data_IF_664550592523
#
_entry.id   IF_664550592523
#
_cell.length_a   1.000
_cell.length_b   1.000
_cell.length_c   1.000
_cell.angle_alpha   90.00
_cell.angle_beta   90.00
_cell.angle_gamma   90.00
#
_symmetry.space_group_name_H-M   'P 1'
#
loop_
_entity.id
_entity.type
_entity.pdbx_description
1 polymer ?
#
# COMPACT_ATOMS: atom_id res chain seq x y z
N UNK A 1 -6.86 -26.27 3.63
CA UNK A 1 -5.03 -25.59 3.70
C UNK A 1 -5.02 -24.54 2.89
N UNK A 2 -5.52 -24.27 1.48
CA UNK A 2 -5.58 -22.90 0.77
C UNK A 2 -5.81 -21.67 1.26
N UNK A 3 -7.08 -21.53 1.60
CA UNK A 3 -8.02 -20.41 2.33
C UNK A 3 -6.83 -19.71 3.33
N UNK A 4 -6.69 -20.71 4.28
CA UNK A 4 -5.52 -20.50 5.02
C UNK A 4 -4.31 -19.70 4.60
N UNK A 5 -4.10 -20.33 3.33
CA UNK A 5 -2.74 -19.67 3.01
C UNK A 5 -3.06 -17.69 2.26
N UNK A 6 -4.25 -17.83 2.10
CA UNK A 6 -4.79 -16.39 1.13
C UNK A 6 -5.15 -15.72 1.97
N UNK A 7 -6.31 -16.17 3.33
CA UNK A 7 -5.88 -15.60 4.34
C UNK A 7 -4.81 -14.72 5.37
N UNK A 8 -3.45 -15.58 5.42
CA UNK A 8 -2.61 -15.23 5.78
C UNK A 8 -1.62 -14.30 4.60
N UNK A 9 -1.72 -14.54 4.02
CA UNK A 9 -1.04 -13.72 2.36
C UNK A 9 -2.12 -12.08 2.57
N UNK A 10 -3.53 -11.98 2.62
CA UNK A 10 -4.40 -10.78 2.93
C UNK A 10 -3.59 -9.99 3.98
N UNK A 11 -3.67 -10.90 5.16
CA UNK A 11 -3.67 -9.88 6.71
C UNK A 11 -1.78 -9.56 6.76
N UNK A 12 -1.07 -9.83 6.04
CA UNK A 12 0.46 -9.70 5.54
C UNK A 12 0.47 -8.59 4.80
N UNK A 13 -0.34 -8.30 3.75
CA UNK A 13 -0.49 -7.34 2.82
C UNK A 13 -1.78 -6.05 3.25
N UNK A 14 -2.40 -6.31 4.12
CA UNK A 14 -2.89 -5.20 5.03
C UNK A 14 -1.78 -4.61 6.03
N UNK A 15 -1.06 -5.23 6.59
CA UNK A 15 -0.15 -4.86 7.41
C UNK A 15 0.71 -3.86 6.99
N UNK A 16 1.44 -4.42 5.77
CA UNK A 16 2.33 -3.81 4.80
C UNK A 16 1.86 -2.41 4.05
N UNK A 17 0.23 -2.87 3.62
CA UNK A 17 -0.57 -1.37 3.44
C UNK A 17 -0.15 0.14 4.61
N UNK A 18 -0.46 -1.08 5.69
CA UNK A 18 -0.23 0.17 6.52
C UNK A 18 0.78 0.55 7.16
N UNK A 19 1.57 0.05 7.11
CA UNK A 19 3.73 0.16 7.13
C UNK A 19 3.91 1.63 5.87
N UNK A 20 3.77 1.25 4.72
CA UNK A 20 3.59 2.33 3.59
C UNK A 20 2.65 3.24 3.78
N UNK A 21 1.64 3.36 4.17
CA UNK A 21 0.95 4.56 4.31
C UNK A 21 1.53 5.62 5.97
N UNK A 22 1.84 4.88 6.80
CA UNK A 22 3.07 5.73 8.15
C UNK A 22 4.02 5.75 7.56
N UNK A 23 4.72 5.53 6.56
CA UNK A 23 5.76 5.92 5.86
C UNK A 23 5.84 7.18 5.41
N UNK A 24 4.82 7.00 4.15
CA UNK A 24 4.11 7.98 3.11
C UNK A 24 3.74 9.59 3.91
N UNK A 25 3.10 9.05 5.22
CA UNK A 25 2.92 10.25 6.17
C UNK A 25 4.39 11.16 6.72
N UNK A 26 4.86 10.16 7.44
CA UNK A 26 6.52 10.43 7.92
C UNK A 26 7.19 11.20 6.87
N UNK A 27 7.32 10.90 5.83
CA UNK A 27 8.11 11.54 4.25
C UNK A 27 7.31 13.01 4.15
N UNK A 28 5.97 12.80 4.32
CA UNK A 28 5.52 13.76 3.84
C UNK A 28 5.69 15.30 4.40
N UNK A 29 6.13 14.52 5.47
CA UNK A 29 6.34 15.73 7.23
C UNK A 29 7.53 16.18 6.60
N UNK A 30 8.35 15.54 5.83
CA UNK A 30 10.05 15.60 5.78
C UNK A 30 9.62 17.34 4.89
N UNK A 31 9.78 18.74 5.28
CA UNK A 31 9.65 19.55 4.38
C UNK A 31 11.13 20.13 4.61
N UNK A 32 12.06 20.10 3.95
CA UNK A 32 12.92 21.04 3.98
C UNK A 32 12.95 22.55 3.52
N UNK A 33 12.92 23.23 4.74
CA UNK A 33 12.81 24.68 4.56
C UNK A 33 13.69 25.73 3.13
N UNK A 34 13.20 26.29 2.37
CA UNK A 34 13.86 27.28 2.06
C UNK A 34 15.05 27.75 2.30
N UNK A 35 15.01 28.06 3.81
CA UNK A 35 15.90 28.72 4.12
C UNK A 35 17.47 27.57 4.80
N UNK A 36 17.07 26.60 4.62
CA UNK A 36 17.80 25.67 4.98
C UNK A 36 19.08 25.61 3.78
N UNK A 37 18.75 25.75 2.89
CA UNK A 37 19.60 26.01 1.49
C UNK A 37 20.84 27.10 1.81
N UNK A 38 20.16 28.39 2.25
CA UNK A 38 21.59 29.54 2.88
C UNK A 38 21.71 30.12 1.69
N UNK A 39 22.80 30.66 1.67
CA UNK A 39 23.72 31.82 0.31
C UNK A 39 24.33 30.69 -0.29
N UNK A 40 23.98 29.42 -0.48
CA UNK A 40 25.23 28.81 -1.59
C UNK A 40 24.61 29.66 -2.92
N UNK A 41 25.54 29.33 -3.63
CA UNK A 41 25.65 29.75 -4.76
C UNK A 41 24.62 28.71 -5.64
N UNK A 42 23.83 29.13 -6.65
CA UNK A 42 22.68 28.04 -6.67
C UNK A 42 21.76 27.68 -5.85
N UNK A 43 21.54 28.48 -4.60
CA UNK A 43 20.51 27.72 -3.55
C UNK A 43 19.41 27.72 -4.43
N UNK A 44 18.54 28.70 -5.40
CA UNK A 44 17.35 28.69 -6.03
C UNK A 44 16.97 27.51 -6.39
N UNK A 45 18.41 27.23 -7.05
CA UNK A 45 18.32 25.97 -8.77
C UNK A 45 17.99 24.66 -7.64
N UNK A 46 18.69 24.50 -6.30
CA UNK A 46 18.70 23.34 -5.72
C UNK A 46 17.73 23.37 -3.93
N UNK A 47 16.99 24.66 -4.37
CA UNK A 47 15.70 24.78 -3.88
C UNK A 47 14.43 24.41 -4.30
N UNK A 48 14.56 24.67 -5.90
CA UNK A 48 13.65 24.01 -6.90
C UNK A 48 13.86 22.60 -7.19
N UNK A 49 14.54 22.16 -7.73
CA UNK A 49 15.25 20.76 -7.53
C UNK A 49 14.41 19.60 -6.81
N UNK A 50 14.84 20.27 -5.11
CA UNK A 50 14.14 19.57 -4.01
C UNK A 50 13.22 19.40 -3.84
N UNK A 51 12.41 20.23 -4.01
CA UNK A 51 10.94 20.77 -4.42
C UNK A 51 10.29 19.77 -5.41
N UNK A 52 10.72 19.85 -6.29
CA UNK A 52 10.71 18.79 -7.28
C UNK A 52 10.48 17.22 -7.30
N UNK A 53 11.49 17.21 -6.52
CA UNK A 53 12.02 15.80 -6.05
C UNK A 53 11.15 15.54 -4.69
N UNK A 54 11.14 16.08 -4.13
CA UNK A 54 9.48 16.13 -2.94
C UNK A 54 8.66 15.94 -3.54
N UNK A 55 7.76 16.65 -4.38
CA UNK A 55 6.45 16.77 -4.50
C UNK A 55 6.40 15.33 -5.50
N UNK A 56 7.59 14.52 -6.66
CA UNK A 56 7.65 13.43 -7.43
C UNK A 56 7.64 12.33 -6.37
N UNK A 57 8.35 12.14 -4.88
CA UNK A 57 8.23 11.17 -4.32
C UNK A 57 7.06 11.19 -3.51
N UNK A 58 6.02 12.39 -3.01
CA UNK A 58 5.13 12.19 -2.36
C UNK A 58 3.87 11.50 -3.92
N UNK A 59 3.94 11.49 -4.64
CA UNK A 59 3.14 11.39 -5.76
C UNK A 59 3.35 9.60 -5.86
N UNK A 60 4.45 9.36 -5.78
CA UNK A 60 5.25 8.34 -5.94
C UNK A 60 4.72 6.66 -4.90
N UNK A 61 5.05 7.70 -3.80
CA UNK A 61 4.37 7.01 -2.42
C UNK A 61 3.06 6.95 -2.49
N UNK A 62 2.28 7.63 -2.92
CA UNK A 62 0.95 7.45 -3.18
C UNK A 62 0.32 6.66 -3.68
N UNK A 63 0.80 6.10 -5.25
CA UNK A 63 0.92 5.42 -6.42
C UNK A 63 0.84 4.04 -5.86
N UNK A 64 2.18 3.75 -4.96
CA UNK A 64 2.67 2.75 -4.48
C UNK A 64 1.44 2.27 -3.72
N UNK A 65 1.28 3.41 -2.31
CA UNK A 65 -0.18 3.16 -1.41
C UNK A 65 -1.14 2.34 -1.79
N UNK A 66 -1.75 3.12 -3.23
CA UNK A 66 -2.66 2.82 -3.38
C UNK A 66 -3.03 1.42 -4.13
N UNK A 67 -1.83 0.87 -4.93
CA UNK A 67 -1.58 -0.12 -5.72
C UNK A 67 -1.44 -1.59 -4.84
N UNK A 68 -0.51 -1.45 -3.51
CA UNK A 68 -0.77 -2.24 -2.38
C UNK A 68 -2.34 -2.62 -1.60
N UNK A 69 -3.05 -1.57 -1.39
CA UNK A 69 -3.77 -1.31 -1.11
C UNK A 69 -5.36 -2.23 -2.44
N UNK A 70 -5.04 -1.94 -3.10
CA UNK A 70 -5.88 -2.27 -4.52
C UNK A 70 -5.52 -4.10 -4.42
N UNK A 71 -4.11 -4.46 -4.07
CA UNK A 71 -3.44 -5.83 -4.40
C UNK A 71 -4.43 -6.75 -3.07
N UNK A 72 -4.66 -6.12 -1.77
CA UNK A 72 -5.00 -6.66 -0.37
C UNK A 72 -6.42 -6.40 -0.78
N UNK A 73 -7.34 -5.79 -1.06
CA UNK A 73 -8.49 -5.68 -1.60
C UNK A 73 -8.89 -6.75 -2.12
N UNK A 74 -7.99 -6.90 -3.71
CA UNK A 74 -8.58 -7.94 -4.28
C UNK A 74 -8.05 -9.35 -4.22
N UNK A 75 -7.24 -9.86 -3.14
CA UNK A 75 -6.67 -10.90 -2.23
C UNK A 75 -8.09 -11.39 -1.29
N UNK A 76 -8.43 -10.36 -0.80
CA UNK A 76 -9.43 -11.06 0.47
C UNK A 76 -10.64 -11.20 -0.45
N UNK A 77 -10.91 -10.30 -1.70
CA UNK A 77 -11.98 -11.05 -2.58
C UNK A 77 -11.57 -12.48 -2.82
N UNK A 78 -10.73 -12.80 -3.50
CA UNK A 78 -10.34 -14.08 -3.75
C UNK A 78 -10.72 -15.14 -2.87
N UNK A 79 -9.93 -14.59 -1.79
CA UNK A 79 -10.36 -15.64 -0.55
C UNK A 79 -11.83 -15.66 -0.11
N UNK A 80 -12.72 -14.92 -0.02
CA UNK A 80 -13.61 -14.70 0.36
C UNK A 80 -14.81 -15.67 -0.51
N UNK A 81 -14.34 -15.07 -1.82
CA UNK A 81 -15.15 -16.58 -3.31
C UNK A 81 -14.82 -18.02 -2.92
N UNK A 82 -13.54 -18.11 -2.53
CA UNK A 82 -12.96 -19.47 -2.68
C UNK A 82 -13.50 -20.51 -1.56
N UNK A 83 -14.08 -19.66 -0.19
CA UNK A 83 -14.78 -20.26 0.94
C UNK A 83 -15.64 -20.12 0.96
N UNK A 84 -16.67 -19.48 -0.27
CA UNK A 84 -18.09 -19.27 -0.66
C UNK A 84 -18.17 -20.54 -1.43
N UNK A 85 -17.63 -20.94 -2.23
CA UNK A 85 -17.51 -21.34 -3.05
C UNK A 85 -17.57 -23.06 -2.44
N UNK A 86 -16.31 -22.96 -1.63
CA UNK A 86 -16.07 -24.46 -0.61
C UNK A 86 -17.32 -24.91 0.54
N UNK A 87 -17.59 -24.19 0.87
CA UNK A 87 -19.10 -23.89 1.94
C UNK A 87 -20.26 -24.36 0.46
N UNK A 88 -20.52 -23.86 -0.46
CA UNK A 88 -21.66 -24.06 -2.07
C UNK A 88 -21.33 -25.58 -1.88
N UNK A 89 -19.86 -26.36 -1.99
CA UNK A 89 -19.88 -27.70 -2.71
C UNK A 89 -20.24 -28.74 -1.14
N UNK A 90 -19.87 -28.01 -0.39
CA UNK A 90 -19.87 -29.19 0.88
C UNK A 90 -21.45 -29.24 1.29
N UNK A 91 -21.75 -28.36 0.91
CA UNK A 91 -23.58 -28.33 1.13
C UNK A 91 -24.02 -29.14 0.24
N UNK A 92 -23.69 -29.30 -0.82
CA UNK A 92 -24.19 -30.26 -2.16
C UNK A 92 -23.82 -31.14 -2.32
N UNK A 93 -22.22 -31.67 -1.34
CA UNK A 93 -22.26 -33.27 -1.70
C UNK A 93 -22.66 -33.32 0.03
N UNK A 94 -22.19 -32.83 1.06
CA UNK A 94 -22.88 -33.52 2.27
C UNK A 94 -24.59 -33.30 2.44
N UNK A 95 -25.08 -32.45 1.70
CA UNK A 95 -26.48 -32.89 1.56
C UNK A 95 -26.95 -34.46 0.95
N UNK A 96 -26.18 -35.24 0.55
CA UNK A 96 -26.36 -36.55 -0.48
C UNK A 96 -26.43 -38.00 0.53
N UNK A 97 -26.66 -37.83 1.85
CA UNK A 97 -27.27 -38.76 2.80
C UNK A 97 -27.53 -38.65 4.10
#
# INVERSE_FOLDING_TARGET
METGALDRYASLLAEQSEQLSRIASATAAITISSDAFGHLPNAQHLASAYQDHAGASRENLGDLGHAVNGTSEGLASVSRNYTDHEEQLSRTMGGGR
#
